data_IF_968597549454
#
_entry.id   IF_968597549454
#
_cell.length_a   1.000
_cell.length_b   1.000
_cell.length_c   1.000
_cell.angle_alpha   90.00
_cell.angle_beta   90.00
_cell.angle_gamma   90.00
#
_symmetry.space_group_name_H-M   'P 1'
#
loop_
_entity.id
_entity.type
_entity.pdbx_description
1 polymer ?
#
# COMPACT_ATOMS: atom_id res chain seq x y z
N UNK A 1 -19.08 13.03 -6.38
CA UNK A 1 -19.50 13.36 -5.08
C UNK A 1 -19.06 14.89 -4.62
N UNK A 2 -17.81 15.18 -4.57
CA UNK A 2 -17.18 16.69 -4.83
C UNK A 2 -18.22 17.64 -5.04
N UNK A 3 -19.12 17.40 -6.25
CA UNK A 3 -20.00 18.77 -6.60
C UNK A 3 -21.65 18.04 -5.77
N UNK A 4 -21.54 16.77 -5.29
CA UNK A 4 -22.63 17.08 -4.56
C UNK A 4 -22.52 17.56 -3.05
N UNK A 5 -21.32 17.88 -2.82
CA UNK A 5 -21.19 18.41 -1.22
C UNK A 5 -20.10 19.29 -1.15
N UNK A 6 -20.13 20.08 -2.14
CA UNK A 6 -19.96 21.48 -2.40
C UNK A 6 -18.12 22.01 -2.33
N UNK A 7 -17.76 20.29 -2.81
CA UNK A 7 -16.34 20.44 -2.51
C UNK A 7 -15.56 21.01 -3.91
N UNK A 8 -14.46 21.86 -3.92
CA UNK A 8 -13.88 22.54 -5.13
C UNK A 8 -13.33 21.16 -5.50
N UNK A 9 -12.84 21.31 -7.23
CA UNK A 9 -11.54 20.64 -7.34
C UNK A 9 -10.49 20.16 -6.94
N UNK A 10 -9.79 18.69 -7.21
CA UNK A 10 -8.74 18.04 -6.41
C UNK A 10 -7.89 19.53 -6.62
N UNK A 11 -7.64 20.41 -8.05
CA UNK A 11 -6.43 20.69 -7.95
C UNK A 11 -6.28 21.79 -7.37
N UNK A 12 -7.72 22.67 -7.64
CA UNK A 12 -7.88 24.09 -6.32
C UNK A 12 -7.90 23.59 -4.85
N UNK A 13 -8.26 22.61 -4.39
CA UNK A 13 -8.15 21.88 -2.54
C UNK A 13 -6.23 21.66 -2.67
N UNK A 14 -6.11 21.73 -3.71
CA UNK A 14 -4.42 21.24 -3.60
C UNK A 14 -3.57 22.41 -3.69
N UNK A 15 -3.78 23.56 -4.26
CA UNK A 15 -3.39 24.50 -4.55
C UNK A 15 -3.60 25.59 -2.84
N UNK A 16 -4.96 25.15 -3.05
CA UNK A 16 -5.18 26.05 -1.49
C UNK A 16 -4.80 25.97 -0.11
N UNK A 17 -4.94 24.16 0.08
CA UNK A 17 -4.03 23.85 1.31
C UNK A 17 -3.22 22.75 1.26
N UNK A 18 -2.47 22.44 0.21
CA UNK A 18 -1.65 21.65 0.48
C UNK A 18 -0.37 22.21 0.77
N UNK A 19 0.57 21.50 1.16
CA UNK A 19 2.32 22.04 1.34
C UNK A 19 3.11 21.87 0.18
N UNK A 20 2.67 21.35 -1.02
CA UNK A 20 2.89 20.92 -2.48
C UNK A 20 1.81 21.11 -3.80
N UNK A 21 1.55 22.83 -3.51
CA UNK A 21 0.39 22.99 -4.16
C UNK A 21 0.74 23.04 -6.14
N UNK A 22 2.27 22.28 -6.20
CA UNK A 22 1.76 21.67 -7.58
C UNK A 22 2.08 20.71 -8.18
N UNK A 23 1.90 19.34 -7.21
CA UNK A 23 2.13 18.30 -7.74
C UNK A 23 0.89 17.79 -8.19
N UNK A 24 -0.60 18.27 -8.13
CA UNK A 24 -1.55 17.39 -9.06
C UNK A 24 -1.58 17.91 -10.62
N UNK A 25 -0.33 18.70 -10.75
CA UNK A 25 -0.08 19.27 -12.02
C UNK A 25 0.61 18.07 -13.08
N UNK A 26 1.65 17.25 -12.68
CA UNK A 26 2.22 16.49 -12.99
C UNK A 26 1.07 14.92 -13.35
N UNK A 27 1.82 14.13 -13.87
CA UNK A 27 0.58 12.68 -14.04
C UNK A 27 0.83 12.24 -13.00
N UNK A 28 2.48 11.70 -12.76
CA UNK A 28 2.95 11.01 -11.08
C UNK A 28 1.96 11.96 -9.92
N UNK A 29 2.22 13.10 -9.74
CA UNK A 29 1.86 13.64 -8.77
C UNK A 29 0.25 13.91 -8.79
N UNK A 30 -0.43 13.87 -9.75
CA UNK A 30 -1.79 13.68 -9.60
C UNK A 30 -1.99 11.44 -9.27
N UNK A 31 -1.19 11.28 -9.99
CA UNK A 31 -1.42 9.85 -9.52
C UNK A 31 -0.93 9.27 -8.19
N UNK A 32 0.09 9.73 -7.32
CA UNK A 32 0.34 9.53 -6.27
C UNK A 32 -1.25 10.13 -5.45
N UNK A 33 -1.45 11.35 -5.53
CA UNK A 33 -2.59 12.16 -4.75
C UNK A 33 -4.01 10.73 -5.19
N UNK A 34 -3.94 10.28 -5.95
CA UNK A 34 -5.34 9.58 -6.73
C UNK A 34 -4.78 8.01 -5.41
N UNK A 35 -4.18 7.66 -5.14
CA UNK A 35 -3.38 6.18 -5.03
C UNK A 35 -3.64 6.79 -3.14
N UNK A 36 -3.70 8.20 -3.04
CA UNK A 36 -3.53 7.97 -1.32
C UNK A 36 -5.15 8.38 -0.91
N UNK A 37 -5.22 8.77 -1.31
CA UNK A 37 -6.56 9.19 -1.13
C UNK A 37 -7.61 7.78 -1.16
N UNK A 38 -7.31 6.66 -2.42
CA UNK A 38 -8.12 5.62 -2.17
C UNK A 38 -7.56 4.86 -1.18
N UNK A 39 -6.92 4.93 -0.76
CA UNK A 39 -5.94 4.10 0.98
C UNK A 39 -6.35 4.81 2.04
N UNK A 40 -7.02 5.96 2.12
CA UNK A 40 -7.37 6.95 3.05
C UNK A 40 -9.13 6.41 3.12
N UNK A 41 -9.85 6.62 2.06
CA UNK A 41 -11.55 6.28 2.08
C UNK A 41 -11.76 4.80 2.27
N UNK A 42 -10.87 3.82 1.29
CA UNK A 42 -11.01 2.38 1.74
C UNK A 42 -10.38 1.47 2.91
N UNK A 43 -9.54 2.65 3.82
CA UNK A 43 -9.14 1.61 5.03
C UNK A 43 -9.99 0.67 5.64
N UNK A 44 -8.93 -0.48 6.03
CA UNK A 44 -9.41 -1.45 6.42
C UNK A 44 -10.76 -2.98 5.61
N UNK A 45 -10.65 -1.79 4.23
CA UNK A 45 -12.14 -2.79 3.42
C UNK A 45 -11.21 -3.94 2.53
N UNK A 46 -9.98 -4.13 2.79
CA UNK A 46 -9.26 -5.03 2.10
C UNK A 46 -8.76 -5.01 0.57
N UNK A 47 -8.78 -3.21 0.18
CA UNK A 47 -8.68 -2.65 -1.23
C UNK A 47 -7.04 -2.74 -1.26
N UNK A 48 -6.43 -2.28 -0.09
CA UNK A 48 -5.10 -1.87 0.15
C UNK A 48 -3.91 -2.69 -0.57
N UNK A 49 -4.01 -4.57 -0.56
CA UNK A 49 -3.48 -5.27 -0.59
C UNK A 49 -3.10 -5.05 -2.60
N UNK A 50 -4.38 -5.25 -2.86
CA UNK A 50 -4.71 -5.60 -4.60
C UNK A 50 -4.32 -4.30 -4.98
N UNK A 51 -4.10 -2.91 -4.44
CA UNK A 51 -4.17 -2.21 -5.40
C UNK A 51 -2.68 -1.97 -5.31
N UNK A 52 -1.87 -2.10 -4.54
CA UNK A 52 -0.11 -2.29 -4.31
C UNK A 52 0.42 -3.11 -5.61
N UNK A 53 -0.60 -4.60 -5.23
CA UNK A 53 -0.10 -5.53 -6.31
C UNK A 53 -0.09 -4.81 -7.58
N UNK A 54 -1.80 -4.37 -8.25
CA UNK A 54 -1.45 -4.11 -9.52
C UNK A 54 -0.54 -2.67 -9.76
N UNK A 55 -0.17 -1.67 -8.91
CA UNK A 55 0.44 -0.77 -9.08
C UNK A 55 1.83 -1.15 -9.20
N UNK A 56 2.18 -2.70 -8.78
CA UNK A 56 3.44 -3.28 -8.62
C UNK A 56 4.41 -2.37 -7.68
N UNK A 57 3.42 -2.15 -6.80
CA UNK A 57 4.43 -0.89 -5.61
C UNK A 57 4.43 -2.57 -4.20
N UNK A 58 4.04 -3.50 -4.13
CA UNK A 58 3.92 -4.26 -3.03
C UNK A 58 4.94 -4.65 -2.64
N UNK A 59 6.21 -4.78 -3.46
CA UNK A 59 8.38 -5.14 -3.01
C UNK A 59 8.38 -3.86 -2.09
N UNK A 60 7.78 -2.69 -2.72
CA UNK A 60 8.47 -1.26 -2.16
C UNK A 60 7.45 -1.88 -0.64
N UNK A 61 6.52 -1.51 -0.43
CA UNK A 61 5.77 -1.39 1.08
C UNK A 61 6.08 -2.58 1.56
N UNK A 62 5.90 -3.42 1.24
CA UNK A 62 6.34 -5.14 2.16
C UNK A 62 7.51 -5.41 2.36
N UNK A 63 8.33 -4.47 2.46
CA UNK A 63 9.28 -5.02 2.61
C UNK A 63 9.82 -3.39 3.83
N UNK A 64 8.83 -2.81 3.87
CA UNK A 64 9.12 -1.63 4.85
C UNK A 64 8.82 -1.78 6.23
N UNK A 65 9.92 -1.26 7.14
CA UNK A 65 9.49 -1.77 8.71
C UNK A 65 7.90 -1.17 9.65
N UNK A 66 7.03 -2.32 9.97
CA UNK A 66 6.19 -2.18 10.60
C UNK A 66 6.51 -1.33 11.91
N UNK A 67 5.79 -0.15 12.33
CA UNK A 67 6.32 0.88 13.08
C UNK A 67 5.69 1.37 14.05
N UNK A 68 5.57 0.87 15.13
CA UNK A 68 4.15 1.47 16.15
C UNK A 68 5.06 2.31 17.50
N UNK A 69 4.21 2.63 18.78
CA UNK A 69 4.49 3.29 19.79
C UNK A 69 5.00 2.38 20.61
N UNK A 70 6.09 2.44 21.74
CA UNK A 70 6.47 1.87 22.39
C UNK A 70 5.51 1.30 23.24
N UNK A 71 4.33 0.76 23.59
CA UNK A 71 3.32 0.17 24.59
C UNK A 71 3.95 -0.40 25.40
N UNK A 72 5.32 -0.79 25.74
CA UNK A 72 6.06 -1.49 27.31
C UNK A 72 5.85 -0.66 28.19
N UNK A 73 7.08 0.89 27.55
CA UNK A 73 6.92 2.06 28.45
C UNK A 73 6.13 2.43 29.95
N UNK A 74 6.36 2.66 31.01
CA UNK A 74 5.60 2.65 32.40
C UNK A 74 5.48 4.42 32.02
N UNK A 75 5.97 5.39 31.28
CA UNK A 75 6.44 6.38 31.38
C UNK A 75 5.99 6.94 29.76
N UNK A 76 5.02 8.09 29.98
CA UNK A 76 4.58 9.07 29.07
C UNK A 76 5.11 9.42 27.90
N UNK A 77 6.63 9.75 28.07
CA UNK A 77 8.01 10.02 27.48
C UNK A 77 8.14 8.78 26.63
N UNK A 78 8.60 7.84 27.07
CA UNK A 78 8.83 6.35 26.92
C UNK A 78 7.55 6.07 25.79
N UNK A 79 6.25 5.90 25.92
CA UNK A 79 5.29 5.44 25.46
C UNK A 79 4.98 6.34 23.87
N UNK A 80 5.48 7.49 23.59
CA UNK A 80 5.30 7.90 22.28
C UNK A 80 7.27 7.85 21.61
N UNK A 81 7.85 6.90 22.35
CA UNK A 81 8.74 6.67 21.24
C UNK A 81 8.66 5.59 20.06
N UNK A 82 8.70 5.69 18.86
CA UNK A 82 8.57 5.13 17.79
C UNK A 82 9.49 3.47 17.76
N UNK A 83 8.92 2.08 17.53
CA UNK A 83 9.62 1.09 17.69
C UNK A 83 9.19 0.49 16.41
N UNK A 84 10.22 -0.11 16.01
CA UNK A 84 9.90 -1.39 14.56
C UNK A 84 9.14 -2.62 15.38
N UNK A 85 8.06 -3.11 14.84
CA UNK A 85 7.66 -4.17 15.30
C UNK A 85 7.79 -5.05 14.28
N UNK A 86 7.89 -5.07 13.14
CA UNK A 86 8.42 -6.35 12.57
C UNK A 86 8.97 -5.62 11.43
N UNK A 87 9.77 -6.90 10.27
CA UNK A 87 10.58 -6.27 9.05
C UNK A 87 9.72 -7.12 8.30
N UNK A 88 8.52 -7.07 7.44
CA UNK A 88 8.04 -8.41 6.39
C UNK A 88 9.09 -8.16 5.90
N UNK A 89 8.90 -9.15 4.82
CA UNK A 89 9.96 -10.05 3.83
C UNK A 89 8.68 -10.20 2.60
N UNK A 90 9.08 -9.57 1.48
CA UNK A 90 8.21 -9.89 0.22
C UNK A 90 9.03 -9.97 -1.34
N UNK A 91 9.39 -10.81 -1.70
CA UNK A 91 9.95 -11.66 -3.20
C UNK A 91 9.40 -10.99 -3.94
N UNK A 92 9.90 -11.01 -5.25
CA UNK A 92 9.23 -10.93 -6.55
C UNK A 92 7.92 -12.39 -7.06
N UNK A 93 8.43 -13.55 -6.48
CA UNK A 93 7.47 -14.85 -6.85
C UNK A 93 6.15 -14.50 -5.60
N UNK A 94 6.07 -13.86 -4.80
CA UNK A 94 4.95 -13.50 -4.03
C UNK A 94 3.70 -12.74 -4.47
N UNK A 95 4.40 -11.55 -5.66
CA UNK A 95 3.34 -11.65 -6.69
C UNK A 95 2.16 -12.16 -6.98
N UNK A 96 2.86 -13.46 -7.18
CA UNK A 96 1.72 -14.80 -7.27
C UNK A 96 1.55 -16.03 -6.51
N UNK A 97 0.25 -16.54 -6.09
CA UNK A 97 0.19 -17.56 -5.29
C UNK A 97 0.78 -18.81 -5.82
N UNK A 98 1.92 -19.66 -5.31
CA UNK A 98 2.36 -20.67 -5.58
C UNK A 98 0.82 -21.74 -5.82
N UNK A 99 0.66 -22.26 -7.01
CA UNK A 99 0.13 -23.72 -6.89
C UNK A 99 0.40 -24.69 -6.91
N UNK A 100 -0.70 -25.15 -6.22
CA UNK A 100 -0.65 -26.21 -4.72
C UNK A 100 0.10 -27.40 -5.80
N UNK A 101 0.96 -28.39 -5.24
CA UNK A 101 1.84 -29.11 -5.39
C UNK A 101 1.03 -30.75 -6.16
N UNK A 102 0.05 -30.64 -5.63
CA UNK A 102 -0.66 -31.84 -6.01
C UNK A 102 -0.94 -31.83 -7.45
N UNK A 103 -1.77 -30.14 -7.61
CA UNK A 103 -1.90 -30.16 -9.01
C UNK A 103 -1.34 -29.91 -10.15
N UNK A 104 -0.38 -29.69 -9.83
CA UNK A 104 0.56 -30.05 -10.51
C UNK A 104 1.11 -31.07 -11.36
N UNK A 105 1.45 -32.18 -9.85
CA UNK A 105 1.41 -33.68 -10.06
C UNK A 105 0.27 -34.44 -10.81
N UNK A 106 -0.68 -33.56 -10.63
CA UNK A 106 -1.99 -34.13 -11.11
C UNK A 106 -2.45 -33.89 -12.76
N UNK A 107 -1.66 -32.67 -13.32
CA UNK A 107 -1.35 -32.51 -14.55
C UNK A 107 -0.25 -32.00 -14.95
N UNK A 108 0.59 -32.43 -15.88
CA UNK A 108 2.09 -32.55 -16.01
C UNK A 108 2.24 -31.33 -17.06
N UNK A 109 1.42 -30.67 -17.67
CA UNK A 109 1.20 -29.67 -18.51
C UNK A 109 0.50 -28.06 -17.56
N UNK A 110 0.82 -28.35 -16.46
CA UNK A 110 0.39 -26.79 -15.29
C UNK A 110 1.81 -26.69 -15.21
N UNK A 111 1.96 -25.33 -15.40
CA UNK A 111 3.30 -24.90 -14.86
C UNK A 111 3.36 -23.96 -14.06
N UNK A 112 4.53 -24.44 -13.07
CA UNK A 112 4.54 -23.48 -11.52
C UNK A 112 4.55 -21.87 -11.62
N UNK A 113 3.51 -20.90 -10.93
CA UNK A 113 3.97 -19.24 -10.82
C UNK A 113 5.22 -19.48 -10.57
N UNK A 114 6.44 -18.15 -11.14
CA UNK A 114 7.55 -17.87 -11.39
C UNK A 114 8.17 -17.77 -10.20
N UNK A 115 9.05 -18.07 -9.51
CA UNK A 115 9.92 -18.43 -8.22
C UNK A 115 9.17 -19.76 -7.20
N UNK A 116 8.26 -20.46 -7.49
CA UNK A 116 7.98 -21.07 -6.68
C UNK A 116 7.98 -22.54 -7.53
N UNK A 117 8.79 -22.71 -8.37
CA UNK A 117 9.57 -24.08 -8.57
C UNK A 117 10.87 -24.45 -7.52
#
# INVERSE_FOLDING_TARGET
>A
MRNRTGLEGVIESWRNHSTNPEKPLSKDGMREIIQRERMIELAFEGQRYWDLRRWKLLKEYMNMPIQGWNITSRETVGFYKVQTLAFPKFEEKDYLWPIRQENILKNRKLIQNPGWQ
#
